data_IF_268431360744
#
_entry.id   IF_268431360744
#
_cell.length_a   1.000
_cell.length_b   1.000
_cell.length_c   1.000
_cell.angle_alpha   90.00
_cell.angle_beta   90.00
_cell.angle_gamma   90.00
#
_symmetry.space_group_name_H-M   'P 1'
#
loop_
_entity.id
_entity.type
_entity.pdbx_description
1 polymer ?
#
# COMPACT_ATOMS: atom_id res chain seq x y z
N UNK A 1 1.24 20.94 -26.60
CA UNK A 1 1.90 20.83 -25.52
C UNK A 1 2.29 19.42 -25.40
N UNK A 2 3.48 19.22 -24.68
CA UNK A 2 3.58 17.77 -24.44
C UNK A 2 3.49 17.79 -22.88
N UNK A 3 2.53 16.90 -22.58
CA UNK A 3 2.77 16.11 -21.00
C UNK A 3 3.81 15.53 -20.88
N UNK A 4 4.86 15.78 -20.48
CA UNK A 4 5.80 14.49 -20.05
C UNK A 4 4.70 13.47 -19.21
N UNK A 5 4.81 12.67 -19.81
CA UNK A 5 4.10 10.91 -19.04
C UNK A 5 5.15 11.42 -17.67
N UNK A 6 4.64 11.30 -16.75
CA UNK A 6 5.60 10.96 -15.66
C UNK A 6 6.58 9.92 -15.92
N UNK A 7 7.71 9.90 -15.54
CA UNK A 7 7.99 8.82 -15.59
C UNK A 7 8.63 8.17 -14.65
N UNK A 8 7.50 6.68 -14.23
CA UNK A 8 7.82 5.67 -13.03
C UNK A 8 8.88 5.63 -12.80
N UNK A 9 9.87 5.07 -13.15
CA UNK A 9 11.40 4.93 -12.83
C UNK A 9 11.83 6.25 -12.57
N UNK A 10 11.88 7.24 -12.59
CA UNK A 10 12.54 8.48 -12.48
C UNK A 10 12.32 8.92 -10.87
N UNK A 11 10.87 8.48 -10.63
CA UNK A 11 10.60 8.79 -8.84
C UNK A 11 10.63 7.87 -8.17
N UNK A 12 11.27 6.68 -8.45
CA UNK A 12 11.46 5.58 -7.56
C UNK A 12 12.78 5.01 -7.54
N UNK A 13 13.58 4.61 -6.72
CA UNK A 13 14.96 4.02 -6.74
C UNK A 13 15.13 2.90 -7.58
N UNK A 14 13.63 2.12 -7.35
CA UNK A 14 13.62 0.60 -7.50
C UNK A 14 12.33 0.50 -8.79
N UNK A 15 13.13 0.61 -9.95
CA UNK A 15 12.05 -0.23 -10.99
C UNK A 15 12.24 -1.02 -11.97
N UNK A 16 11.32 -1.52 -11.70
CA UNK A 16 11.54 -3.20 -11.70
C UNK A 16 11.27 -3.24 -13.68
N UNK A 17 10.69 -2.44 -14.31
CA UNK A 17 10.36 -1.94 -15.55
C UNK A 17 11.47 -1.51 -16.23
N UNK A 18 12.66 -1.01 -15.60
CA UNK A 18 13.61 -0.42 -16.24
C UNK A 18 14.88 -1.52 -16.43
N UNK A 19 14.83 -2.38 -15.64
CA UNK A 19 15.53 -3.45 -15.93
C UNK A 19 15.81 -4.98 -16.95
N UNK A 20 16.22 -5.39 -17.54
CA UNK A 20 16.07 -6.22 -18.68
C UNK A 20 15.23 -7.04 -17.83
N UNK A 21 14.21 -7.83 -18.48
CA UNK A 21 13.80 -9.15 -18.09
C UNK A 21 14.60 -10.40 -17.31
N UNK A 22 15.12 -10.36 -17.84
CA UNK A 22 16.40 -11.19 -17.64
C UNK A 22 16.88 -11.23 -15.78
N UNK A 23 17.10 -9.72 -15.81
CA UNK A 23 17.72 -9.39 -14.40
C UNK A 23 16.63 -9.13 -13.50
N UNK A 24 15.66 -9.01 -13.70
CA UNK A 24 14.70 -8.93 -13.00
C UNK A 24 14.46 -10.43 -12.48
N UNK A 25 13.99 -11.32 -13.65
CA UNK A 25 13.95 -12.76 -12.79
C UNK A 25 14.78 -13.63 -11.98
N UNK A 26 16.48 -13.34 -12.80
CA UNK A 26 17.33 -13.46 -12.00
C UNK A 26 17.56 -13.05 -10.11
N UNK A 27 16.75 -11.66 -10.47
CA UNK A 27 16.41 -11.29 -8.76
C UNK A 27 15.70 -11.96 -7.90
N UNK A 28 14.57 -12.28 -9.12
CA UNK A 28 13.35 -13.07 -8.46
C UNK A 28 13.66 -14.12 -7.56
N UNK A 29 14.52 -14.93 -8.54
CA UNK A 29 14.41 -16.57 -8.51
C UNK A 29 16.13 -16.68 -7.82
N UNK A 30 16.80 -16.44 -8.58
CA UNK A 30 18.55 -16.61 -7.77
C UNK A 30 18.80 -16.00 -6.56
N UNK A 31 18.35 -14.57 -6.27
CA UNK A 31 18.71 -14.11 -4.79
C UNK A 31 18.65 -15.50 -3.39
N UNK A 32 18.67 -14.98 -2.65
CA UNK A 32 18.60 -15.67 -1.43
C UNK A 32 17.19 -15.69 -0.98
N UNK A 33 16.57 -16.23 -1.66
CA UNK A 33 15.45 -16.73 -1.46
C UNK A 33 14.11 -15.85 -1.33
N UNK A 34 14.71 -16.33 0.51
CA UNK A 34 13.51 -15.07 0.84
C UNK A 34 13.35 -13.40 0.63
N UNK A 35 14.36 -13.09 0.53
CA UNK A 35 15.04 -11.42 0.25
C UNK A 35 13.97 -10.89 -0.10
N UNK A 36 13.78 -10.71 -1.71
CA UNK A 36 12.40 -10.46 -2.38
C UNK A 36 11.01 -10.21 -1.50
N UNK A 37 10.62 -11.63 -0.91
CA UNK A 37 9.71 -11.73 -0.21
C UNK A 37 9.47 -11.09 0.69
N UNK A 38 10.60 -10.85 1.36
CA UNK A 38 10.22 -10.03 2.64
C UNK A 38 10.34 -8.53 2.38
N UNK A 39 11.52 -7.89 1.46
CA UNK A 39 11.31 -6.84 1.09
C UNK A 39 9.78 -6.45 0.75
N UNK A 40 8.72 -7.16 0.06
CA UNK A 40 7.29 -7.01 -0.61
C UNK A 40 6.82 -6.52 0.57
N UNK A 41 7.03 -8.09 1.60
CA UNK A 41 6.28 -7.81 3.28
C UNK A 41 6.02 -6.78 3.91
N UNK A 42 7.23 -5.95 4.03
CA UNK A 42 7.61 -4.53 4.71
C UNK A 42 6.95 -3.88 3.88
N UNK A 43 7.31 -3.76 2.75
CA UNK A 43 6.44 -2.62 1.35
C UNK A 43 5.22 -2.98 1.86
N UNK A 44 4.54 -4.15 1.45
CA UNK A 44 3.05 -3.46 2.13
C UNK A 44 2.38 -3.15 3.56
N UNK A 45 3.53 -3.84 4.29
CA UNK A 45 3.39 -3.01 5.59
C UNK A 45 3.21 -1.44 5.69
N UNK A 46 4.21 -1.07 4.65
CA UNK A 46 4.24 0.49 5.04
C UNK A 46 3.29 0.71 4.49
N UNK A 47 2.47 0.40 3.01
CA UNK A 47 1.32 0.91 2.19
C UNK A 47 0.08 0.54 3.50
N UNK A 48 -0.07 0.18 4.39
CA UNK A 48 -1.03 -0.34 5.35
C UNK A 48 -0.93 0.57 6.00
N UNK A 49 0.20 1.04 6.80
CA UNK A 49 0.08 2.04 7.83
C UNK A 49 -0.05 3.43 7.43
N UNK A 50 0.41 4.03 6.17
CA UNK A 50 -0.12 5.06 5.23
C UNK A 50 -1.56 5.23 4.98
N UNK A 51 -2.44 4.04 4.94
CA UNK A 51 -3.78 3.91 4.49
C UNK A 51 -4.14 4.26 5.57
N UNK A 52 -3.89 3.51 6.66
CA UNK A 52 -4.21 3.22 8.22
C UNK A 52 -4.58 5.14 8.58
N UNK A 53 -3.24 5.62 8.77
CA UNK A 53 -3.03 6.98 8.93
C UNK A 53 -4.11 7.87 8.46
N UNK A 54 -4.42 7.55 6.69
CA UNK A 54 -4.72 8.55 6.17
C UNK A 54 -6.86 8.65 6.60
N UNK A 55 -6.92 7.11 6.91
CA UNK A 55 -8.25 7.21 7.36
C UNK A 55 -8.36 7.94 8.99
N UNK A 56 -7.81 7.72 9.26
CA UNK A 56 -7.42 8.39 10.92
C UNK A 56 -7.54 9.94 10.83
N UNK A 57 -6.90 10.19 9.62
CA UNK A 57 -7.21 12.09 9.31
C UNK A 57 -8.28 12.16 9.25
N UNK A 58 -8.95 11.78 8.03
CA UNK A 58 -9.94 11.96 7.81
C UNK A 58 -11.45 11.71 8.63
N UNK A 59 -11.09 10.68 9.11
CA UNK A 59 -12.14 10.55 10.13
C UNK A 59 -12.43 11.82 11.42
N UNK A 60 -10.63 12.07 11.41
CA UNK A 60 -10.85 13.19 12.98
C UNK A 60 -11.19 14.59 11.95
N UNK A 61 -11.05 14.70 10.88
CA UNK A 61 -11.80 15.33 10.11
C UNK A 61 -13.23 15.71 10.30
N UNK A 62 -13.77 14.65 9.49
CA UNK A 62 -15.11 14.50 9.86
C UNK A 62 -16.20 14.72 11.30
N UNK A 63 -15.16 14.29 12.56
CA UNK A 63 -15.56 14.26 13.91
C UNK A 63 -15.67 15.89 13.80
N UNK A 64 -14.60 16.68 13.80
CA UNK A 64 -14.56 17.84 13.56
C UNK A 64 -15.52 18.63 13.24
N UNK A 65 -15.88 18.58 12.55
CA UNK A 65 -16.96 19.42 11.13
C UNK A 65 -18.32 18.58 12.07
N UNK A 66 -18.65 17.37 12.65
CA UNK A 66 -19.86 17.51 12.58
C UNK A 66 -20.25 17.33 13.84
N UNK A 67 -18.93 18.12 15.13
CA UNK A 67 -19.02 18.18 16.20
C UNK A 67 -19.19 20.03 16.73
N UNK A 68 -18.84 20.44 15.66
CA UNK A 68 -18.99 21.97 15.59
C UNK A 68 -20.25 22.68 14.99
N UNK A 69 -20.31 23.77 16.54
CA UNK A 69 -21.46 24.75 16.76
C UNK A 69 -22.59 24.95 15.44
N UNK A 70 -21.58 25.55 14.41
CA UNK A 70 -21.94 25.72 13.25
C UNK A 70 -22.10 24.96 12.18
N UNK A 71 -22.18 23.84 12.22
CA UNK A 71 -22.47 22.62 11.03
C UNK A 71 -23.72 23.15 10.61
N UNK A 72 -23.57 23.19 9.47
CA UNK A 72 -24.70 23.21 8.11
C UNK A 72 -24.92 22.35 7.70
N UNK A 73 -26.03 22.55 6.10
CA UNK A 73 -26.09 21.87 5.27
C UNK A 73 -25.00 21.37 4.21
N UNK A 74 -24.23 22.37 4.39
CA UNK A 74 -22.77 22.32 3.06
C UNK A 74 -22.00 21.22 4.18
N UNK A 75 -21.67 21.00 5.55
CA UNK A 75 -20.83 20.59 6.20
C UNK A 75 -21.55 19.04 6.53
N UNK A 76 -22.94 18.92 6.55
CA UNK A 76 -23.37 17.44 6.73
C UNK A 76 -23.14 16.97 5.16
N UNK A 77 -23.13 17.94 3.98
CA UNK A 77 -23.07 17.04 2.71
C UNK A 77 -22.19 16.74 2.15
N UNK A 78 -20.82 17.58 2.61
CA UNK A 78 -19.32 17.42 2.99
C UNK A 78 -19.01 15.77 3.88
N UNK A 79 -19.98 16.14 4.48
CA UNK A 79 -19.30 14.59 5.39
C UNK A 79 -19.89 13.01 5.21
N UNK A 80 -21.29 13.15 4.02
CA UNK A 80 -21.89 12.15 3.85
C UNK A 80 -20.90 11.51 2.95
N UNK A 81 -20.36 12.70 1.83
CA UNK A 81 -19.37 12.49 0.73
C UNK A 81 -18.17 11.84 1.07
N UNK A 82 -17.57 12.46 2.28
CA UNK A 82 -15.93 12.09 2.60
C UNK A 82 -16.48 10.20 3.58
N UNK A 83 -17.47 10.20 4.09
CA UNK A 83 -17.22 8.76 4.85
C UNK A 83 -17.11 7.48 4.08
N UNK A 84 -17.72 7.80 2.84
CA UNK A 84 -17.54 6.58 1.99
C UNK A 84 -16.00 6.55 1.59
N UNK A 85 -15.34 7.21 1.68
CA UNK A 85 -13.63 7.39 1.26
C UNK A 85 -12.96 7.09 2.17
N UNK A 86 -13.44 7.20 3.70
CA UNK A 86 -12.31 6.88 4.54
C UNK A 86 -13.00 5.32 4.72
N UNK A 87 -14.57 5.13 4.67
CA UNK A 87 -14.41 3.17 4.90
C UNK A 87 -12.98 2.78 3.81
N UNK A 88 -13.45 3.44 2.19
CA UNK A 88 -12.76 2.39 1.35
C UNK A 88 -10.97 2.65 1.89
N UNK A 89 -11.15 3.82 2.08
CA UNK A 89 -9.19 3.64 2.94
C UNK A 89 -8.51 2.70 3.73
N UNK A 90 -9.48 2.93 4.72
CA UNK A 90 -9.41 1.50 5.97
C UNK A 90 -9.82 0.21 5.14
N UNK A 91 -10.22 0.04 4.45
CA UNK A 91 -10.13 -1.33 3.87
C UNK A 91 -9.64 -1.79 2.82
N UNK A 92 -8.90 -0.77 2.21
CA UNK A 92 -7.56 -0.43 1.48
C UNK A 92 -6.59 -1.15 2.24
N UNK A 93 -6.24 -0.15 3.57
CA UNK A 93 -5.23 -0.38 4.81
C UNK A 93 -5.50 -2.34 5.28
N UNK A 94 -6.40 -2.53 5.07
CA UNK A 94 -7.06 -3.82 5.60
C UNK A 94 -6.23 -4.57 4.33
N UNK A 95 -6.13 -4.81 3.28
CA UNK A 95 -5.99 -5.62 2.51
C UNK A 95 -4.44 -5.07 2.05
N UNK A 96 -4.14 -3.88 2.58
CA UNK A 96 -2.55 -4.02 2.42
C UNK A 96 -1.86 -5.12 3.60
N UNK A 97 -2.52 -4.85 4.58
CA UNK A 97 -1.64 -5.51 5.86
C UNK A 97 -1.93 -7.49 5.14
N UNK A 98 -3.15 -7.83 4.74
CA UNK A 98 -3.62 -9.06 4.35
C UNK A 98 -2.06 -9.41 3.24
N UNK A 99 -2.09 -8.64 2.39
CA UNK A 99 -0.86 -8.60 0.72
C UNK A 99 0.26 -8.85 1.80
N UNK A 100 0.97 -7.89 2.89
CA UNK A 100 2.15 -7.97 3.41
C UNK A 100 1.89 -9.75 4.35
N UNK A 101 1.17 -10.40 4.99
CA UNK A 101 0.66 -11.01 5.44
C UNK A 101 1.06 -12.36 4.36
N UNK A 102 0.62 -12.12 3.33
CA UNK A 102 0.49 -13.25 2.67
C UNK A 102 2.52 -12.98 1.85
N UNK A 103 2.78 -12.31 1.76
CA UNK A 103 4.25 -12.39 1.39
C UNK A 103 5.32 -12.75 2.58
N UNK A 104 4.72 -12.44 3.59
CA UNK A 104 5.35 -13.11 5.01
C UNK A 104 5.11 -14.43 4.83
N UNK A 105 3.80 -15.17 4.59
CA UNK A 105 3.72 -16.64 4.46
C UNK A 105 4.89 -17.27 3.29
N UNK A 106 4.83 -16.66 2.54
CA UNK A 106 5.38 -16.52 1.51
C UNK A 106 6.57 -16.91 1.82
N UNK A 107 7.43 -16.33 2.25
CA UNK A 107 8.53 -16.37 2.88
C UNK A 107 8.96 -17.53 3.57
N UNK A 108 8.53 -17.95 4.82
CA UNK A 108 8.10 -18.71 5.38
C UNK A 108 8.30 -19.97 4.82
N UNK A 109 7.38 -20.27 3.60
CA UNK A 109 7.00 -21.74 2.69
C UNK A 109 8.50 -21.94 2.35
N UNK A 110 9.14 -20.62 1.41
CA UNK A 110 10.16 -20.64 0.57
C UNK A 110 11.31 -21.05 1.91
N UNK A 111 11.34 -20.43 2.96
CA UNK A 111 12.74 -20.85 3.98
C UNK A 111 12.35 -22.58 4.21
N UNK A 112 11.36 -23.17 4.05
CA UNK A 112 11.31 -24.84 4.18
C UNK A 112 11.32 -25.29 3.36
N UNK A 113 11.15 -24.88 1.82
CA UNK A 113 11.06 -25.49 0.57
C UNK A 113 12.61 -26.28 0.49
N UNK A 114 13.65 -25.94 0.84
CA UNK A 114 15.03 -27.08 0.15
C UNK A 114 14.94 -27.89 0.72
N UNK A 115 14.58 -27.84 2.65
CA UNK A 115 14.22 -29.02 2.98
C UNK A 115 13.82 -30.20 2.67
N UNK A 116 12.95 -30.22 1.72
CA UNK A 116 11.99 -31.34 1.13
C UNK A 116 12.87 -31.87 0.37
N UNK A 117 13.93 -31.16 -0.40
CA UNK A 117 14.84 -31.88 -1.44
C UNK A 117 15.99 -32.59 -1.10
#
# INVERSE_FOLDING_TARGET
>A
MSFATPQPEKGFGMDFGALPPEINSGRMYCGPGSGPMLAAAAAWDGVAVELGLAATGYASVIAELTGAPWVGAASLSMVAAATPYVAWLSQAAARAEQAGMQAAAXTRRQATWPHVL
#
